data_IF_668863026144
#
_entry.id   IF_668863026144
#
_cell.length_a   1.000
_cell.length_b   1.000
_cell.length_c   1.000
_cell.angle_alpha   90.00
_cell.angle_beta   90.00
_cell.angle_gamma   90.00
#
_symmetry.space_group_name_H-M   'P 1'
#
loop_
_entity.id
_entity.type
_entity.pdbx_description
1 polymer ?
#
# COMPACT_ATOMS: atom_id res chain seq x y z
N UNK A 1 0.74 20.50 -7.56
CA UNK A 1 0.55 19.06 -8.55
C UNK A 1 0.03 18.27 -7.88
N UNK A 2 -1.44 17.32 -8.07
CA UNK A 2 -1.54 16.10 -7.25
C UNK A 2 -1.24 14.66 -8.25
N UNK A 3 -0.33 14.31 -7.85
CA UNK A 3 0.55 13.18 -8.73
C UNK A 3 -0.42 12.00 -8.31
N UNK A 4 -0.60 11.32 -9.58
CA UNK A 4 -1.64 9.89 -9.53
C UNK A 4 -0.56 8.70 -9.36
N UNK A 5 -0.75 7.54 -8.85
CA UNK A 5 -0.33 7.00 -8.35
C UNK A 5 0.37 5.93 -10.15
N UNK A 6 -0.69 6.12 -11.56
CA UNK A 6 -0.19 6.09 -12.91
C UNK A 6 0.66 6.46 -13.23
N UNK A 7 1.08 8.07 -12.91
CA UNK A 7 1.86 8.64 -13.24
C UNK A 7 3.45 8.25 -12.97
N UNK A 8 3.60 7.25 -12.68
CA UNK A 8 4.87 6.73 -11.79
C UNK A 8 5.52 6.03 -12.52
N UNK A 9 7.03 5.80 -13.47
CA UNK A 9 7.57 5.03 -14.09
C UNK A 9 7.68 3.76 -13.60
N UNK A 10 8.22 4.05 -12.71
CA UNK A 10 8.47 2.86 -11.51
C UNK A 10 7.78 2.02 -10.56
N UNK A 11 7.44 0.47 -10.71
CA UNK A 11 6.73 0.08 -10.03
C UNK A 11 7.35 0.07 -8.43
N UNK A 12 8.20 0.43 -8.01
CA UNK A 12 8.89 0.70 -6.59
C UNK A 12 8.05 2.34 -6.18
N UNK A 13 8.15 3.55 -6.87
CA UNK A 13 7.95 4.32 -6.69
C UNK A 13 6.18 4.52 -6.63
N UNK A 14 5.49 3.50 -7.44
CA UNK A 14 4.02 3.26 -7.17
C UNK A 14 3.63 2.84 -6.39
N UNK A 15 4.81 1.91 -5.84
CA UNK A 15 3.74 0.96 -4.44
C UNK A 15 4.03 1.96 -2.89
N UNK A 16 5.46 2.82 -3.21
CA UNK A 16 5.62 3.59 -2.20
C UNK A 16 4.23 4.96 -2.42
N UNK A 17 4.52 5.45 -3.32
CA UNK A 17 3.11 6.42 -3.05
C UNK A 17 1.47 5.79 -2.63
N UNK A 18 1.57 4.75 -3.26
CA UNK A 18 0.14 4.27 -2.55
C UNK A 18 0.29 3.81 -0.99
N UNK A 19 1.45 3.65 -0.40
CA UNK A 19 1.65 3.27 0.92
C UNK A 19 1.79 4.51 1.52
N UNK A 20 2.26 5.69 0.87
CA UNK A 20 1.89 7.16 2.35
C UNK A 20 0.68 7.64 1.76
N UNK A 21 -0.03 7.60 0.56
CA UNK A 21 -1.60 8.27 0.14
C UNK A 21 -2.38 7.71 1.15
N UNK A 22 -2.34 5.83 1.42
CA UNK A 22 -3.27 5.57 2.53
C UNK A 22 -2.45 5.85 4.00
N UNK A 23 -1.56 5.77 3.97
CA UNK A 23 -0.91 6.24 5.37
C UNK A 23 -1.50 7.26 5.91
N UNK A 24 -1.36 8.85 4.70
CA UNK A 24 -1.96 9.82 5.19
C UNK A 24 -3.50 10.18 5.63
N UNK A 25 -4.54 8.79 4.82
CA UNK A 25 -5.41 9.13 5.30
C UNK A 25 -6.32 8.38 7.02
N UNK A 26 -4.99 7.67 7.58
CA UNK A 26 -5.18 7.44 8.95
C UNK A 26 -5.09 6.25 9.10
N UNK A 27 -5.15 5.26 10.16
CA UNK A 27 -5.11 4.15 10.64
C UNK A 27 -6.46 3.22 10.11
N UNK A 28 -7.46 3.51 9.97
CA UNK A 28 -8.97 3.16 9.46
C UNK A 28 -7.90 2.64 7.85
N UNK A 29 -8.19 3.46 7.19
CA UNK A 29 -7.57 3.44 5.56
C UNK A 29 -6.18 2.43 5.78
N UNK A 30 -5.45 2.63 7.10
CA UNK A 30 -3.58 1.78 6.31
C UNK A 30 -4.15 -0.22 7.05
N UNK A 31 -5.66 -0.53 8.21
CA UNK A 31 -5.40 -1.53 8.41
C UNK A 31 -6.63 -1.76 7.26
N UNK A 32 -7.48 -1.42 6.79
CA UNK A 32 -8.36 -1.82 5.34
C UNK A 32 -7.24 -2.29 4.20
N UNK A 33 -5.95 -1.75 4.09
CA UNK A 33 -5.12 -1.95 3.08
C UNK A 33 -4.21 -3.24 3.41
N UNK A 34 -4.01 -3.47 4.39
CA UNK A 34 -3.44 -4.90 4.96
C UNK A 34 -4.44 -6.09 4.85
N UNK A 35 -5.71 -5.67 5.22
CA UNK A 35 -6.73 -6.69 5.11
C UNK A 35 -6.51 -6.81 3.69
N UNK A 36 -6.84 -6.35 2.62
CA UNK A 36 -6.59 -6.51 1.39
C UNK A 36 -5.31 -7.15 0.80
N UNK A 37 -4.50 -6.30 1.35
CA UNK A 37 -2.81 -6.99 0.81
C UNK A 37 -2.98 -8.74 1.33
N UNK A 38 -3.48 -9.21 3.04
CA UNK A 38 -3.02 -10.50 3.11
C UNK A 38 -4.19 -11.49 2.51
N UNK A 39 -5.27 -10.73 1.52
CA UNK A 39 -6.56 -11.31 0.61
C UNK A 39 -5.79 -11.58 -0.53
N UNK A 40 -4.85 -10.75 -1.33
CA UNK A 40 -4.16 -10.76 -2.26
C UNK A 40 -2.68 -11.52 -2.47
N UNK A 41 -2.03 -11.21 -1.50
CA UNK A 41 -0.64 -11.76 -1.09
C UNK A 41 -0.55 -12.39 0.22
N UNK A 42 -0.74 -13.33 0.63
CA UNK A 42 -0.62 -13.84 2.43
C UNK A 42 0.90 -13.86 2.69
N UNK A 43 1.56 -14.43 1.75
CA UNK A 43 2.75 -14.89 1.63
C UNK A 43 3.86 -13.91 1.65
N UNK A 44 3.96 -12.82 1.45
CA UNK A 44 4.16 -11.22 1.37
C UNK A 44 3.85 -10.26 2.85
N UNK A 45 2.56 -10.80 3.55
CA UNK A 45 1.86 -10.34 4.67
C UNK A 45 2.90 -11.11 5.54
N UNK A 46 3.10 -12.07 5.48
CA UNK A 46 3.34 -13.00 6.31
C UNK A 46 5.24 -12.67 6.52
N UNK A 47 5.74 -12.41 5.34
CA UNK A 47 7.44 -12.32 5.06
C UNK A 47 7.15 -10.84 5.93
N UNK A 48 6.28 -9.95 5.72
CA UNK A 48 6.61 -8.85 6.65
C UNK A 48 5.91 -8.18 8.10
N UNK A 49 5.13 -9.64 8.37
CA UNK A 49 5.49 -9.81 10.05
C UNK A 49 4.10 -8.57 9.65
N UNK A 50 2.60 -8.54 8.91
CA UNK A 50 1.49 -8.04 9.56
C UNK A 50 1.03 -9.19 9.58
N UNK A 51 0.70 -9.82 9.72
CA UNK A 51 0.33 -11.54 10.04
C UNK A 51 0.67 -12.02 11.57
#
# INVERSE_FOLDING_TARGET
TNKSADEMRNRGDKARFVIDTVRMKGEAASSEMIEFLCEVDPFLCEHLGLI
#
